data_IF_727699134027
#
_entry.id   IF_727699134027
#
_cell.length_a   1.000
_cell.length_b   1.000
_cell.length_c   1.000
_cell.angle_alpha   90.00
_cell.angle_beta   90.00
_cell.angle_gamma   90.00
#
_symmetry.space_group_name_H-M   'P 1'
#
loop_
_entity.id
_entity.type
_entity.pdbx_description
1 polymer ?
#
# COMPACT_ATOMS: atom_id res chain seq x y z
N UNK A 1 8.28 8.40 -10.47
CA UNK A 1 7.93 9.21 -8.90
C UNK A 1 6.28 8.96 -9.31
N UNK A 2 5.90 7.75 -9.15
CA UNK A 2 4.50 8.38 -9.23
C UNK A 2 3.53 8.88 -7.79
N UNK A 3 3.49 10.04 -8.12
CA UNK A 3 3.03 11.11 -7.18
C UNK A 3 1.46 10.46 -6.90
N UNK A 4 1.19 10.34 -5.18
CA UNK A 4 -0.02 10.08 -4.64
C UNK A 4 -1.01 11.01 -4.91
N UNK A 5 -1.90 10.56 -6.26
CA UNK A 5 -3.45 11.47 -6.53
C UNK A 5 -3.66 11.61 -5.05
N UNK A 6 -3.73 12.93 -4.47
CA UNK A 6 -4.99 13.50 -3.11
C UNK A 6 -5.95 13.01 -3.59
N UNK A 7 -6.77 11.96 -3.06
CA UNK A 7 -8.87 11.82 -2.95
C UNK A 7 -8.91 13.12 -2.45
N UNK A 8 -9.98 13.32 -3.42
CA UNK A 8 -11.17 14.33 -3.45
C UNK A 8 -11.95 13.70 -2.51
N UNK A 9 -12.53 14.61 -0.97
CA UNK A 9 -13.14 13.77 -0.03
C UNK A 9 -14.29 13.11 -1.05
N UNK A 10 -14.40 11.77 -0.44
CA UNK A 10 -15.09 10.87 -1.01
C UNK A 10 -16.40 10.79 -0.64
N UNK A 11 -17.54 11.24 -1.43
CA UNK A 11 -18.76 11.42 -1.20
C UNK A 11 -19.05 9.83 -0.27
N UNK A 12 -19.87 10.42 1.03
CA UNK A 12 -20.14 9.29 1.62
C UNK A 12 -22.05 9.24 1.40
N UNK A 13 -22.26 8.30 0.88
CA UNK A 13 -23.48 8.02 0.57
C UNK A 13 -24.41 7.60 2.01
N UNK A 14 -25.65 8.19 2.41
CA UNK A 14 -26.59 7.50 3.44
C UNK A 14 -26.90 5.98 2.93
N UNK A 15 -27.00 4.93 4.03
CA UNK A 15 -27.90 3.91 3.26
C UNK A 15 -29.10 3.89 2.50
N UNK A 16 -29.93 5.29 3.13
CA UNK A 16 -31.12 5.16 2.65
C UNK A 16 -30.95 5.74 0.89
N UNK A 17 -29.72 6.70 0.40
CA UNK A 17 -29.61 6.79 -0.42
C UNK A 17 -28.97 6.18 -1.68
N UNK A 18 -28.66 4.89 -0.75
CA UNK A 18 -27.56 4.07 -1.84
C UNK A 18 -28.90 3.15 -1.80
N UNK A 19 -30.07 2.94 -1.31
CA UNK A 19 -30.67 2.07 -1.21
C UNK A 19 -31.67 2.94 -2.74
N UNK A 20 -31.80 4.07 -2.66
CA UNK A 20 -32.45 4.19 -3.78
C UNK A 20 -32.16 4.85 -5.35
N UNK A 21 -30.60 4.71 -5.22
CA UNK A 21 -29.53 5.15 -6.23
C UNK A 21 -28.86 3.96 -6.66
N UNK A 22 -28.86 3.03 -6.01
CA UNK A 22 -28.01 2.06 -6.49
C UNK A 22 -27.23 1.81 -7.47
N UNK A 23 -28.42 1.53 -8.82
CA UNK A 23 -27.82 1.67 -9.91
C UNK A 23 -26.93 2.70 -10.15
N UNK A 24 -26.87 3.89 -9.90
CA UNK A 24 -25.78 5.22 -9.87
C UNK A 24 -24.81 4.77 -8.97
N UNK A 25 -24.39 4.13 -8.11
CA UNK A 25 -23.72 3.80 -7.12
C UNK A 25 -22.60 3.12 -7.91
N UNK A 26 -23.43 2.18 -8.33
CA UNK A 26 -22.47 0.85 -8.91
C UNK A 26 -22.05 1.51 -10.55
N UNK A 27 -22.78 2.19 -11.09
CA UNK A 27 -21.84 3.37 -12.62
C UNK A 27 -20.86 4.31 -12.20
N UNK A 28 -21.18 5.16 -11.09
CA UNK A 28 -20.07 5.77 -10.48
C UNK A 28 -18.65 5.08 -9.80
N UNK A 29 -18.74 3.46 -9.18
CA UNK A 29 -17.95 2.55 -8.83
C UNK A 29 -16.99 2.27 -10.28
N UNK A 30 -17.91 2.04 -11.17
CA UNK A 30 -16.93 1.95 -12.45
C UNK A 30 -16.44 2.70 -12.93
N UNK A 31 -16.99 3.93 -13.09
CA UNK A 31 -16.30 5.12 -13.62
C UNK A 31 -15.36 6.17 -12.76
N UNK A 32 -15.69 6.27 -11.66
CA UNK A 32 -14.56 7.00 -10.72
C UNK A 32 -14.22 6.49 -9.68
N UNK A 33 -14.41 5.30 -9.83
CA UNK A 33 -13.44 4.64 -8.46
C UNK A 33 -14.71 4.46 -7.24
N UNK A 34 -14.10 3.37 -5.99
CA UNK A 34 -15.05 3.65 -5.17
C UNK A 34 -15.73 3.93 -4.56
N UNK A 35 -17.15 3.72 -4.21
CA UNK A 35 -17.91 4.39 -3.58
C UNK A 35 -18.07 4.17 -1.95
N UNK A 36 -18.09 5.51 -0.93
CA UNK A 36 -18.60 4.58 0.50
C UNK A 36 -19.88 4.88 0.85
N UNK A 37 -20.73 4.01 1.40
CA UNK A 37 -21.89 4.02 2.03
C UNK A 37 -21.65 4.09 3.83
N UNK A 38 -22.80 5.07 4.54
CA UNK A 38 -22.64 5.07 5.72
C UNK A 38 -21.27 5.92 6.58
N UNK A 39 -21.38 6.58 7.15
CA UNK A 39 -21.13 7.35 7.92
C UNK A 39 -19.88 6.57 9.25
N UNK A 40 -21.18 6.07 10.39
CA UNK A 40 -20.51 5.49 11.12
C UNK A 40 -19.62 3.89 11.24
N UNK A 41 -20.52 3.29 9.98
CA UNK A 41 -19.99 1.94 10.02
C UNK A 41 -20.23 1.91 8.77
N UNK A 42 -18.83 2.91 7.45
CA UNK A 42 -19.00 2.56 6.53
C UNK A 42 -18.75 0.64 5.21
N UNK A 43 -19.31 1.00 4.44
CA UNK A 43 -18.92 -0.33 3.54
C UNK A 43 -18.69 0.62 2.58
N UNK A 44 -17.65 -0.23 1.57
CA UNK A 44 -17.72 0.41 0.06
C UNK A 44 -17.59 -0.63 -1.17
N UNK A 45 -18.12 0.34 -1.82
CA UNK A 45 -19.09 -0.43 -3.30
C UNK A 45 -17.60 -0.39 -4.43
N UNK A 46 -17.32 -1.51 -4.79
CA UNK A 46 -16.19 -1.75 -6.38
C UNK A 46 -16.45 -2.29 -6.91
N UNK A 47 -16.10 -2.15 -8.70
CA UNK A 47 -16.57 -3.71 -9.45
C UNK A 47 -15.47 -4.85 -8.66
N UNK A 48 -16.48 -5.98 -8.98
CA UNK A 48 -15.78 -7.39 -8.77
C UNK A 48 -14.44 -7.80 -9.00
N UNK A 49 -13.51 -7.47 -10.63
CA UNK A 49 -12.78 -7.23 -10.91
C UNK A 49 -11.25 -7.16 -10.11
N UNK A 50 -11.77 -5.22 -9.60
CA UNK A 50 -10.97 -4.59 -8.82
C UNK A 50 -10.57 -5.34 -7.32
N UNK A 51 -11.62 -5.89 -6.81
CA UNK A 51 -11.67 -6.63 -5.72
C UNK A 51 -10.77 -7.73 -5.65
N UNK A 52 -10.92 -8.38 -6.64
CA UNK A 52 -10.33 -9.81 -6.82
C UNK A 52 -9.07 -9.58 -7.47
N UNK A 53 -8.39 -8.60 -8.33
CA UNK A 53 -7.22 -8.33 -8.23
C UNK A 53 -6.40 -7.95 -7.27
N UNK A 54 -7.23 -7.45 -6.02
CA UNK A 54 -6.48 -6.81 -5.02
C UNK A 54 -6.62 -7.70 -3.94
N UNK A 55 -7.17 -8.69 -3.80
CA UNK A 55 -7.46 -9.85 -2.68
C UNK A 55 -7.21 -11.12 -3.14
N UNK A 56 -6.45 -11.13 -4.01
CA UNK A 56 -5.69 -11.96 -4.70
C UNK A 56 -4.41 -12.20 -4.33
N UNK A 57 -3.78 -13.65 -2.67
CA UNK A 57 -3.00 -12.86 -2.06
C UNK A 57 -1.67 -13.26 -3.24
N UNK A 58 -0.90 -11.99 -2.67
CA UNK A 58 -0.14 -11.90 -3.08
C UNK A 58 1.48 -12.53 -3.09
N UNK A 59 2.03 -13.26 -3.28
CA UNK A 59 2.91 -14.74 -2.74
C UNK A 59 3.41 -13.81 -1.48
N UNK A 60 3.92 -14.11 -0.60
CA UNK A 60 4.64 -13.53 0.72
C UNK A 60 6.12 -13.59 -0.24
N UNK A 61 6.54 -12.27 0.46
CA UNK A 61 8.26 -11.52 -0.82
C UNK A 61 8.74 -12.34 -0.14
N UNK A 62 9.13 -13.26 0.59
CA UNK A 62 10.33 -14.46 0.74
C UNK A 62 9.58 -15.50 -0.12
N UNK A 63 8.64 -15.50 -0.45
CA UNK A 63 8.24 -16.79 -1.78
C UNK A 63 8.76 -16.09 -2.90
N UNK A 64 8.40 -14.89 -3.19
CA UNK A 64 8.48 -14.32 -4.26
C UNK A 64 10.29 -14.60 -4.44
N UNK A 65 11.00 -13.36 -3.33
CA UNK A 65 12.00 -13.53 -3.60
C UNK A 65 13.28 -14.77 -3.53
N UNK A 66 12.85 -15.99 -3.75
CA UNK A 66 13.10 -17.22 -3.54
C UNK A 66 12.97 -17.72 -5.17
N UNK A 67 11.96 -17.84 -5.66
CA UNK A 67 11.91 -17.45 -7.18
C UNK A 67 12.27 -16.84 -8.57
N UNK A 68 12.29 -15.14 -7.73
CA UNK A 68 12.30 -14.25 -8.56
C UNK A 68 13.94 -13.68 -8.60
N UNK A 69 14.45 -13.42 -7.41
CA UNK A 69 15.90 -13.20 -7.57
C UNK A 69 16.89 -13.78 -7.85
N UNK A 70 17.30 -12.52 -9.27
CA UNK A 70 18.70 -13.05 -9.73
C UNK A 70 19.59 -14.10 -8.85
N UNK A 71 19.64 -14.94 -9.57
CA UNK A 71 20.96 -15.73 -8.28
C UNK A 71 22.33 -15.48 -9.43
N UNK A 72 23.61 -15.52 -8.69
CA UNK A 72 24.93 -15.34 -9.40
C UNK A 72 25.61 -14.02 -9.29
N UNK A 73 24.10 -12.96 -9.19
CA UNK A 73 24.67 -11.38 -8.96
C UNK A 73 26.30 -11.46 -7.94
N UNK A 74 26.82 -11.33 -8.92
CA UNK A 74 28.42 -10.84 -8.01
C UNK A 74 28.28 -9.28 -7.33
N UNK A 75 27.88 -9.63 -5.98
CA UNK A 75 27.71 -7.63 -5.21
C UNK A 75 29.01 -7.54 -4.58
N UNK A 76 29.49 -6.20 -4.81
CA UNK A 76 30.75 -6.35 -4.43
C UNK A 76 30.30 -6.27 -2.74
N UNK A 77 30.92 -6.76 -2.34
CA UNK A 77 30.54 -6.75 -0.58
C UNK A 77 31.50 -5.59 -0.22
N UNK A 78 30.91 -4.77 0.59
CA UNK A 78 31.94 -3.92 1.39
C UNK A 78 32.91 -4.62 2.28
N UNK A 79 34.15 -4.03 2.33
CA UNK A 79 35.27 -4.63 3.26
C UNK A 79 34.64 -4.96 4.72
N UNK A 80 35.34 -6.23 4.84
CA UNK A 80 34.57 -6.32 6.58
C UNK A 80 35.52 -5.73 7.63
N UNK A 81 36.67 -5.07 7.18
CA UNK A 81 37.37 -4.22 7.87
C UNK A 81 36.53 -2.58 7.78
N UNK A 82 36.20 -1.95 7.39
CA UNK A 82 35.79 -0.61 7.06
C UNK A 82 35.08 -0.70 8.66
N UNK A 83 35.18 1.14 9.14
CA UNK A 83 35.06 1.27 10.27
C UNK A 83 33.07 1.28 10.52
N UNK A 84 32.44 0.75 10.96
CA UNK A 84 31.39 0.66 11.43
C UNK A 84 30.31 1.98 11.07
N UNK A 85 29.41 1.97 10.60
CA UNK A 85 28.33 2.80 10.24
C UNK A 85 27.96 3.72 11.34
N UNK A 86 28.23 4.98 11.36
CA UNK A 86 27.61 5.54 12.59
C UNK A 86 26.52 5.22 13.04
N UNK A 87 26.20 5.22 13.95
CA UNK A 87 24.88 4.90 14.61
C UNK A 87 24.18 6.05 14.86
N UNK A 88 23.15 6.34 14.05
CA UNK A 88 22.14 7.54 14.06
C UNK A 88 21.70 8.29 15.86
N UNK A 89 21.49 7.88 16.70
CA UNK A 89 21.32 7.64 17.75
C UNK A 89 22.47 7.57 18.97
N UNK A 90 23.81 7.28 18.61
CA UNK A 90 24.70 7.30 19.55
C UNK A 90 25.16 8.41 19.41
N UNK A 91 25.73 9.39 20.38
CA UNK A 91 26.82 10.50 20.22
C UNK A 91 27.62 9.76 20.94
N UNK A 92 28.78 10.10 20.14
CA UNK A 92 30.58 9.68 20.84
C UNK A 92 31.12 10.16 21.46
N UNK A 93 30.37 10.24 22.76
CA UNK A 93 30.74 10.83 23.69
C UNK A 93 31.07 9.77 25.18
N UNK A 94 32.47 9.38 24.73
CA UNK A 94 33.43 8.58 25.27
C UNK A 94 34.79 8.71 24.81
N UNK A 95 35.53 10.01 24.60
CA UNK A 95 36.53 9.82 24.15
C UNK A 95 37.37 10.39 26.26
N UNK A 96 38.57 9.68 26.66
CA UNK A 96 39.32 10.03 27.56
C UNK A 96 39.23 9.36 28.99
N UNK A 97 39.75 8.49 29.23
CA UNK A 97 40.86 8.31 30.97
C UNK A 97 42.49 7.76 29.82
#
# INVERSE_FOLDING_TARGET
>A
MTTPQRATPDRVWTVAEAKARLSEILRLAEEQGPQRIGARKPFVVVPEHVWRERVEPRKPLGQWLVENMPRGIELELPSRHEPDRRIPFVDDDEETA
#
